data_IF_057938145203
#
_entry.id   IF_057938145203
#
_cell.length_a   1.000
_cell.length_b   1.000
_cell.length_c   1.000
_cell.angle_alpha   90.00
_cell.angle_beta   90.00
_cell.angle_gamma   90.00
#
_symmetry.space_group_name_H-M   'P 1'
#
loop_
_entity.id
_entity.type
_entity.pdbx_description
1 polymer ?
#
# COMPACT_ATOMS: atom_id res chain seq x y z
N UNK A 1 35.64 -51.64 38.45
CA UNK A 1 36.27 -50.09 38.44
C UNK A 1 37.79 -50.87 37.50
N UNK A 2 37.68 -50.25 36.13
CA UNK A 2 39.03 -49.62 35.58
C UNK A 2 38.52 -48.63 34.34
N UNK A 3 39.37 -48.06 34.58
CA UNK A 3 39.60 -46.37 33.82
C UNK A 3 40.14 -46.62 32.71
N UNK A 4 39.76 -45.73 31.69
CA UNK A 4 40.77 -44.74 30.77
C UNK A 4 40.57 -45.49 29.28
N UNK A 5 39.49 -45.01 28.11
CA UNK A 5 39.84 -43.64 27.48
C UNK A 5 40.67 -43.54 26.10
N UNK A 6 40.12 -44.08 24.98
CA UNK A 6 40.29 -43.30 23.55
C UNK A 6 39.66 -43.25 22.51
N UNK A 7 38.69 -42.69 21.68
CA UNK A 7 39.01 -41.67 21.07
C UNK A 7 38.82 -41.92 19.32
N UNK A 8 37.86 -42.17 18.90
CA UNK A 8 37.13 -41.03 17.40
C UNK A 8 36.49 -42.10 16.24
N UNK A 9 35.35 -40.87 16.46
CA UNK A 9 35.10 -40.49 14.79
C UNK A 9 33.88 -40.07 14.99
N UNK A 10 33.77 -38.63 15.26
CA UNK A 10 32.70 -37.69 15.15
C UNK A 10 32.55 -37.24 13.51
N UNK A 11 31.22 -38.19 13.18
CA UNK A 11 30.52 -36.76 11.76
C UNK A 11 29.35 -36.53 11.74
N UNK A 12 29.05 -35.67 13.12
CA UNK A 12 28.17 -34.67 13.06
C UNK A 12 28.50 -33.55 11.70
N UNK A 13 27.68 -34.21 10.92
CA UNK A 13 27.61 -33.01 9.65
C UNK A 13 26.48 -32.11 10.38
N UNK A 14 27.54 -30.44 10.48
CA UNK A 14 26.96 -29.80 10.86
C UNK A 14 26.59 -29.14 9.36
N UNK A 15 24.86 -29.66 9.22
CA UNK A 15 24.53 -28.66 8.56
C UNK A 15 24.15 -26.97 8.68
N UNK A 16 25.20 -26.87 8.40
CA UNK A 16 24.92 -24.89 8.49
C UNK A 16 23.35 -24.35 7.62
N UNK A 17 22.88 -24.51 8.42
CA UNK A 17 21.35 -23.90 8.13
C UNK A 17 21.93 -22.24 7.24
N UNK A 18 22.16 -22.20 6.06
CA UNK A 18 22.18 -20.60 5.79
C UNK A 18 20.66 -19.84 5.82
N UNK A 19 21.12 -19.27 6.50
CA UNK A 19 20.20 -18.01 7.78
C UNK A 19 18.96 -17.97 6.24
N UNK A 20 17.98 -18.26 5.89
CA UNK A 20 17.21 -16.95 4.72
C UNK A 20 17.26 -15.72 5.16
N UNK A 21 17.80 -15.24 4.39
CA UNK A 21 17.90 -13.41 4.77
C UNK A 21 16.29 -13.01 5.00
N UNK A 22 15.66 -13.32 5.69
CA UNK A 22 14.01 -13.25 5.66
C UNK A 22 13.37 -11.69 5.22
N UNK A 23 13.41 -10.59 4.01
CA UNK A 23 13.02 -9.71 3.25
C UNK A 23 11.80 -9.04 4.60
N UNK A 24 11.34 -9.66 5.43
CA UNK A 24 9.73 -9.07 6.19
C UNK A 24 10.41 -7.80 6.69
N UNK A 25 8.90 -6.98 6.44
CA UNK A 25 9.03 -5.75 7.08
C UNK A 25 8.72 -6.02 8.12
N UNK A 26 9.18 -5.37 9.40
CA UNK A 26 8.91 -5.37 10.93
C UNK A 26 7.39 -5.04 11.34
N UNK A 27 6.92 -5.56 11.98
CA UNK A 27 5.49 -5.04 12.62
C UNK A 27 5.11 -3.70 12.57
N UNK A 28 6.03 -2.71 13.44
CA UNK A 28 5.97 -1.68 13.07
C UNK A 28 5.83 -0.87 11.77
N UNK A 29 6.79 -1.46 10.75
CA UNK A 29 6.99 -1.15 9.63
C UNK A 29 5.59 -1.19 8.95
N UNK A 30 4.66 -2.40 9.29
CA UNK A 30 3.56 -2.96 8.40
C UNK A 30 2.89 -1.44 9.19
N UNK A 31 2.62 -1.90 10.30
CA UNK A 31 1.44 -0.98 11.11
C UNK A 31 1.89 0.96 10.79
N UNK A 32 2.76 1.63 10.17
CA UNK A 32 3.39 2.71 9.78
C UNK A 32 2.52 3.14 8.35
N UNK A 33 2.87 1.81 7.92
CA UNK A 33 2.55 1.57 6.29
C UNK A 33 1.04 1.58 6.03
N UNK A 34 0.50 0.71 6.85
CA UNK A 34 -0.82 0.56 6.70
C UNK A 34 -1.61 1.78 7.43
N UNK A 35 -1.36 2.64 8.20
CA UNK A 35 -1.63 3.75 8.56
C UNK A 35 -1.73 4.71 7.33
N UNK A 36 -0.24 4.77 6.83
CA UNK A 36 -0.31 5.65 5.40
C UNK A 36 -1.52 5.04 4.21
N UNK A 37 -1.25 4.24 4.13
CA UNK A 37 -2.56 3.33 3.00
C UNK A 37 -3.97 4.17 3.56
N UNK A 38 -4.26 3.82 5.12
CA UNK A 38 -5.63 4.28 5.12
C UNK A 38 -5.67 5.56 5.08
N UNK A 39 -5.01 6.73 5.66
CA UNK A 39 -4.91 7.92 4.88
C UNK A 39 -5.24 8.18 3.53
N UNK A 40 -4.09 7.64 2.71
CA UNK A 40 -4.24 7.51 1.24
C UNK A 40 -5.57 7.16 0.35
N UNK A 41 -6.10 6.26 0.88
CA UNK A 41 -7.33 5.88 0.37
C UNK A 41 -8.26 7.18 0.56
N UNK A 42 -8.52 7.43 1.96
CA UNK A 42 -9.40 8.61 2.49
C UNK A 42 -9.08 10.22 1.67
N UNK A 43 -7.74 9.97 1.41
CA UNK A 43 -7.55 11.68 0.35
C UNK A 43 -7.74 10.83 -1.43
N UNK A 44 -7.40 9.94 -1.89
CA UNK A 44 -8.10 9.45 -2.95
C UNK A 44 -9.52 9.68 -3.20
N UNK A 45 -10.19 9.39 -1.89
CA UNK A 45 -11.99 9.27 -2.16
C UNK A 45 -12.72 11.24 -1.96
N UNK A 46 -11.62 11.81 -1.53
CA UNK A 46 -12.05 13.07 -0.88
C UNK A 46 -11.65 13.98 -2.31
N UNK A 47 -10.55 13.33 -2.93
CA UNK A 47 -10.10 13.98 -3.94
C UNK A 47 -10.73 13.44 -5.62
N UNK A 48 -11.64 12.44 -5.86
CA UNK A 48 -12.59 11.77 -6.44
C UNK A 48 -13.89 12.58 -6.38
N UNK A 49 -14.34 12.36 -5.39
CA UNK A 49 -15.77 12.95 -4.88
C UNK A 49 -15.35 14.29 -5.16
N UNK A 50 -14.44 15.68 -4.81
CA UNK A 50 -14.17 16.88 -5.34
C UNK A 50 -14.13 16.67 -6.83
N UNK A 51 -13.44 15.67 -7.64
CA UNK A 51 -13.39 16.21 -8.82
C UNK A 51 -14.46 15.78 -9.62
N UNK A 52 -15.51 15.13 -9.24
CA UNK A 52 -17.21 15.06 -9.68
C UNK A 52 -17.87 16.39 -9.77
N UNK A 53 -17.30 17.10 -8.23
CA UNK A 53 -17.78 18.22 -8.28
C UNK A 53 -17.19 19.50 -8.72
N UNK A 54 -16.20 19.88 -8.96
CA UNK A 54 -15.45 21.07 -9.24
C UNK A 54 -14.59 20.89 -10.95
N UNK A 55 -14.56 19.20 -11.29
CA UNK A 55 -13.50 18.56 -12.55
C UNK A 55 -13.78 19.70 -13.91
N UNK A 56 -15.03 20.06 -13.85
CA UNK A 56 -15.22 21.51 -15.01
C UNK A 56 -14.23 22.60 -14.75
N UNK A 57 -14.17 22.88 -13.74
CA UNK A 57 -13.53 24.49 -13.56
C UNK A 57 -11.72 23.66 -13.86
N UNK A 58 -11.43 22.39 -13.05
CA UNK A 58 -9.97 21.99 -12.79
C UNK A 58 -9.17 21.57 -14.57
N UNK A 59 -9.80 21.40 -15.52
CA UNK A 59 -9.74 21.18 -17.06
C UNK A 59 -8.34 21.95 -17.31
N UNK A 60 -8.45 23.34 -16.80
CA UNK A 60 -7.24 24.42 -17.42
C UNK A 60 -6.46 24.58 -15.73
N UNK A 61 -6.64 24.06 -15.44
CA UNK A 61 -5.56 23.66 -13.63
C UNK A 61 -4.44 22.43 -14.07
N UNK A 62 -4.87 21.49 -14.74
CA UNK A 62 -3.70 20.37 -14.94
C UNK A 62 -2.83 20.86 -15.53
N UNK A 63 -2.83 21.85 -16.75
CA UNK A 63 -1.96 23.05 -17.52
C UNK A 63 -1.19 23.86 -16.57
N UNK A 64 -1.87 24.13 -15.48
CA UNK A 64 -1.17 25.17 -15.27
C UNK A 64 -0.87 24.52 -13.61
N UNK A 65 -0.37 22.96 -13.52
CA UNK A 65 -0.23 22.89 -12.31
C UNK A 65 1.31 23.29 -12.06
N UNK A 66 2.80 23.60 -12.68
CA UNK A 66 3.32 24.16 -12.55
C UNK A 66 3.47 25.60 -11.93
N UNK A 67 2.40 26.16 -12.24
CA UNK A 67 1.89 27.69 -12.21
C UNK A 67 1.50 27.48 -10.72
N UNK A 68 2.59 28.02 -9.80
CA UNK A 68 2.32 28.44 -8.07
C UNK A 68 1.04 29.31 -8.17
N UNK A 69 0.81 30.27 -9.05
CA UNK A 69 -0.46 31.46 -8.50
C UNK A 69 -2.16 30.40 -8.66
N UNK A 70 -2.01 29.60 -9.51
CA UNK A 70 -3.54 28.82 -10.34
C UNK A 70 -3.81 28.15 -8.67
N UNK A 71 -5.13 28.63 -8.31
CA UNK A 71 -5.68 27.99 -7.30
C UNK A 71 -6.42 26.15 -7.63
N UNK A 72 -6.37 25.34 -7.30
CA UNK A 72 -6.89 24.20 -7.65
C UNK A 72 -8.53 24.30 -6.63
N UNK A 73 -9.69 23.96 -7.13
CA UNK A 73 -10.75 23.96 -6.41
C UNK A 73 -10.87 22.66 -5.66
N UNK A 74 -9.94 21.63 -6.08
CA UNK A 74 -10.12 20.27 -5.79
C UNK A 74 -10.07 20.33 -3.74
N UNK A 75 -10.58 20.18 -2.97
CA UNK A 75 -10.62 19.82 -1.64
C UNK A 75 -9.20 19.66 -1.43
N UNK A 76 -8.58 18.57 -1.87
CA UNK A 76 -6.96 18.29 -1.28
C UNK A 76 -5.83 19.00 -2.29
N UNK A 77 -6.31 20.44 -2.72
CA UNK A 77 -5.29 21.46 -3.49
C UNK A 77 -5.12 20.78 -4.99
N UNK A 78 -3.97 21.30 -5.22
CA UNK A 78 -3.24 20.55 -6.45
C UNK A 78 -3.04 19.11 -6.55
N UNK A 79 -2.66 18.89 -5.23
CA UNK A 79 -2.34 17.11 -5.34
C UNK A 79 -3.86 16.66 -5.54
N UNK A 80 -4.96 16.73 -5.23
CA UNK A 80 -6.34 16.10 -4.96
C UNK A 80 -6.78 16.04 -6.55
N UNK A 81 -6.64 17.55 -7.21
CA UNK A 81 -6.64 17.69 -8.22
C UNK A 81 -5.83 16.92 -9.77
N UNK A 82 -4.44 16.38 -8.88
CA UNK A 82 -3.77 15.87 -10.46
C UNK A 82 -4.26 14.46 -9.96
N UNK A 83 -4.35 13.75 -8.35
CA UNK A 83 -4.82 12.29 -8.67
C UNK A 83 -6.26 12.19 -9.19
N UNK A 84 -6.93 13.11 -9.02
CA UNK A 84 -8.62 13.02 -9.17
C UNK A 84 -8.38 13.07 -11.11
N UNK A 85 -7.97 13.51 -12.07
CA UNK A 85 -7.28 13.76 -12.97
C UNK A 85 -6.82 12.73 -13.28
N UNK A 86 -5.67 12.67 -12.86
CA UNK A 86 -5.10 10.71 -13.04
C UNK A 86 -5.77 9.88 -13.33
N UNK A 87 -6.66 9.81 -11.91
CA UNK A 87 -7.42 8.19 -12.20
C UNK A 87 -8.75 8.53 -12.59
N UNK A 88 -9.62 9.68 -12.84
CA UNK A 88 -10.99 9.69 -13.46
C UNK A 88 -10.91 10.22 -15.18
N UNK A 89 -9.58 10.51 -15.03
CA UNK A 89 -10.09 11.12 -16.71
C UNK A 89 -9.04 10.82 -17.66
N UNK A 90 -8.01 10.40 -17.23
CA UNK A 90 -6.71 9.75 -17.87
C UNK A 90 -6.88 8.20 -17.99
N UNK A 91 -7.14 7.63 -16.49
CA UNK A 91 -6.94 6.22 -15.99
C UNK A 91 -8.56 5.58 -16.14
N UNK A 92 -9.25 5.10 -15.44
CA UNK A 92 -10.15 4.44 -15.11
C UNK A 92 -11.49 4.68 -15.17
N UNK A 93 -11.62 6.27 -14.90
CA UNK A 93 -12.91 7.02 -14.46
C UNK A 93 -14.10 6.12 -13.23
N UNK A 94 -14.88 6.27 -13.36
CA UNK A 94 -15.62 5.65 -11.99
C UNK A 94 -15.43 4.54 -11.62
N UNK A 95 -14.83 3.99 -12.58
CA UNK A 95 -14.09 2.16 -12.24
C UNK A 95 -13.09 2.54 -10.81
N UNK A 96 -12.39 3.72 -10.95
CA UNK A 96 -11.17 3.88 -9.87
C UNK A 96 -11.30 3.85 -8.72
N UNK A 97 -12.86 3.53 -8.49
CA UNK A 97 -13.48 3.42 -6.38
C UNK A 97 -12.91 2.47 -5.92
N UNK A 98 -12.65 0.98 -7.36
CA UNK A 98 -11.98 -0.22 -6.89
C UNK A 98 -10.72 0.12 -5.68
N UNK A 99 -9.78 1.71 -6.26
CA UNK A 99 -8.28 1.35 -5.80
C UNK A 99 -8.59 2.09 -4.50
N UNK A 100 -9.74 2.68 -3.92
CA UNK A 100 -10.05 3.04 -2.53
C UNK A 100 -10.12 2.16 -1.71
N UNK A 101 -10.99 1.26 -2.56
CA UNK A 101 -11.42 -0.57 -1.59
C UNK A 101 -10.18 -1.17 -1.16
N UNK A 102 -9.93 -1.02 -2.65
CA UNK A 102 -8.28 -1.64 -2.43
C UNK A 102 -7.26 -1.15 -1.36
N UNK A 103 -6.73 0.06 -1.18
CA UNK A 103 -5.81 0.61 -0.48
C UNK A 103 -6.26 1.04 1.15
N UNK A 104 -7.37 0.96 1.33
CA UNK A 104 -8.69 0.53 2.33
C UNK A 104 -8.13 -0.71 3.20
N UNK A 105 -8.55 -1.75 2.37
CA UNK A 105 -8.72 -2.93 3.15
C UNK A 105 -7.37 -3.34 3.37
N UNK A 106 -6.14 -3.38 2.40
CA UNK A 106 -4.29 -3.51 2.59
C UNK A 106 -4.05 -2.81 3.77
N UNK A 107 -4.11 -1.21 3.69
CA UNK A 107 -4.12 -0.55 4.68
C UNK A 107 -4.80 -1.23 6.42
N UNK A 108 -6.01 -1.23 6.29
CA UNK A 108 -6.79 -2.01 7.33
C UNK A 108 -6.10 -3.50 7.76
N UNK A 109 -5.90 -4.14 6.92
CA UNK A 109 -5.28 -5.75 7.07
C UNK A 109 -3.68 -5.54 7.44
N UNK A 110 -2.85 -4.64 7.24
CA UNK A 110 -1.34 -4.40 7.77
C UNK A 110 -1.79 -3.78 9.14
N UNK A 111 -2.59 -2.71 9.66
CA UNK A 111 -2.53 -2.09 10.55
C UNK A 111 -3.39 -3.59 11.92
N UNK A 112 -3.88 -4.18 11.45
CA UNK A 112 -4.18 -5.56 12.25
C UNK A 112 -3.38 -6.36 12.19
N UNK A 113 -2.11 -6.64 11.78
CA UNK A 113 -1.06 -6.95 11.01
C UNK A 113 -1.82 -8.49 10.86
N UNK A 114 -3.11 -8.21 10.26
CA UNK A 114 -3.73 -9.64 9.72
C UNK A 114 -2.46 -10.49 8.27
N UNK A 115 -3.19 -11.81 7.92
CA UNK A 115 -2.38 -12.11 6.79
C UNK A 115 -3.06 -11.29 5.35
N UNK A 116 -2.10 -10.67 4.62
CA UNK A 116 -2.56 -10.56 3.31
C UNK A 116 -3.20 -11.31 2.42
N UNK A 117 -2.87 -12.56 2.49
CA UNK A 117 -2.99 -13.73 1.89
C UNK A 117 -4.67 -13.88 2.02
N UNK A 118 -5.77 -13.58 3.03
CA UNK A 118 -6.64 -13.42 3.31
C UNK A 118 -7.53 -12.47 2.34
N UNK A 119 -6.56 -11.39 2.10
CA UNK A 119 -7.59 -10.24 1.10
C UNK A 119 -8.01 -10.93 -0.39
N UNK A 120 -6.66 -11.69 -0.85
CA UNK A 120 -6.85 -12.29 -2.01
C UNK A 120 -8.16 -13.14 -2.46
N UNK A 121 -8.36 -13.68 -1.25
CA UNK A 121 -9.57 -14.58 -1.15
C UNK A 121 -11.23 -13.43 -1.73
N UNK A 122 -10.98 -12.47 -0.52
CA UNK A 122 -12.01 -11.48 -1.07
C UNK A 122 -12.20 -10.33 -2.74
N UNK A 123 -11.12 -10.00 -3.28
CA UNK A 123 -10.78 -9.86 -4.37
C UNK A 123 -11.52 -11.07 -5.63
N UNK A 124 -10.89 -12.54 -5.70
CA UNK A 124 -11.45 -13.44 -6.76
C UNK A 124 -12.79 -13.82 -6.52
N UNK A 125 -13.82 -14.45 -5.29
CA UNK A 125 -15.06 -14.57 -5.13
C UNK A 125 -16.10 -14.34 -4.12
N UNK A 126 -16.18 -12.93 -4.78
CA UNK A 126 -17.07 -12.19 -4.03
C UNK A 126 -17.91 -11.12 -4.97
N UNK A 127 -17.87 -11.78 -6.13
CA UNK A 127 -18.30 -10.78 -7.34
C UNK A 127 -19.66 -11.57 -7.99
#
# INVERSE_FOLDING_TARGET
MTKKTSKDSDNSVSSETKKKFSWGLSRQQKFIFGIALLFFSIALLLSFISYFVTGFNDQNIVSELSNRNAKAENWLGKFGAYLGHFFMYEGFGIASFIFIRTFFLTGAYLVLDMPLGKLKRSFFWDF
#
